data_IF_460213894355
#
_entry.id   IF_460213894355
#
_cell.length_a   1.000
_cell.length_b   1.000
_cell.length_c   1.000
_cell.angle_alpha   90.00
_cell.angle_beta   90.00
_cell.angle_gamma   90.00
#
_symmetry.space_group_name_H-M   'P 1'
#
loop_
_entity.id
_entity.type
_entity.pdbx_description
1 polymer ?
#
# COMPACT_ATOMS: atom_id res chain seq x y z
N UNK A 1 -27.00 -7.74 -47.11
CA UNK A 1 -27.06 -6.82 -45.54
C UNK A 1 -26.39 -7.78 -44.22
N UNK A 2 -25.75 -7.74 -42.97
CA UNK A 2 -25.23 -8.83 -42.68
C UNK A 2 -26.31 -8.80 -41.23
N UNK A 3 -26.11 -9.47 -40.88
CA UNK A 3 -27.61 -10.49 -39.32
C UNK A 3 -25.98 -9.29 -38.11
N UNK A 4 -26.91 -9.15 -37.56
CA UNK A 4 -26.57 -8.87 -36.04
C UNK A 4 -26.94 -10.35 -34.70
N UNK A 5 -25.42 -11.13 -34.66
CA UNK A 5 -25.25 -11.33 -33.67
C UNK A 5 -26.18 -11.39 -32.09
N UNK A 6 -26.30 -12.44 -30.98
CA UNK A 6 -27.03 -12.38 -30.01
C UNK A 6 -26.05 -13.39 -28.67
N UNK A 7 -25.36 -12.10 -28.06
CA UNK A 7 -24.43 -12.60 -27.15
C UNK A 7 -25.43 -13.41 -25.90
N UNK A 8 -25.53 -15.24 -26.13
CA UNK A 8 -25.98 -15.35 -25.19
C UNK A 8 -25.42 -16.11 -23.36
N UNK A 9 -23.87 -15.93 -23.64
CA UNK A 9 -23.33 -16.36 -22.27
C UNK A 9 -22.02 -14.88 -22.86
N UNK A 10 -21.71 -13.90 -21.81
CA UNK A 10 -20.69 -13.47 -21.87
C UNK A 10 -19.29 -14.27 -21.28
N UNK A 11 -18.16 -13.75 -21.63
CA UNK A 11 -16.87 -14.38 -21.64
C UNK A 11 -16.30 -14.20 -20.26
N UNK A 12 -15.50 -14.80 -19.51
CA UNK A 12 -14.78 -14.15 -18.49
C UNK A 12 -13.39 -13.97 -18.66
N UNK A 13 -12.59 -13.15 -18.08
CA UNK A 13 -11.26 -12.64 -18.25
C UNK A 13 -10.91 -13.43 -16.54
N UNK A 14 -9.35 -13.44 -17.29
CA UNK A 14 -8.43 -13.99 -15.85
C UNK A 14 -8.30 -13.11 -15.34
N UNK A 15 -7.83 -13.19 -13.70
CA UNK A 15 -7.30 -12.07 -13.10
C UNK A 15 -6.18 -11.19 -13.34
N UNK A 16 -5.66 -10.12 -12.72
CA UNK A 16 -4.36 -9.20 -13.52
C UNK A 16 -3.90 -8.78 -11.94
N UNK A 17 -2.97 -9.04 -12.09
CA UNK A 17 -2.27 -7.53 -10.71
C UNK A 17 -1.64 -6.83 -11.44
N UNK A 18 -2.22 -5.28 -10.75
CA UNK A 18 -1.81 -4.00 -10.98
C UNK A 18 -0.28 -3.81 -11.65
N UNK A 19 0.01 -3.80 -12.41
CA UNK A 19 1.36 -3.02 -13.31
C UNK A 19 1.38 -1.97 -14.10
N UNK A 20 1.69 -0.52 -14.08
CA UNK A 20 1.30 0.49 -14.47
C UNK A 20 1.61 0.33 -16.54
N UNK A 21 2.52 -0.86 -16.31
CA UNK A 21 3.14 -1.56 -17.75
C UNK A 21 2.41 -2.36 -18.23
N UNK A 22 1.12 -2.92 -17.55
CA UNK A 22 0.53 -3.91 -17.83
C UNK A 22 -0.69 -3.64 -19.13
N UNK A 23 -0.83 -4.24 -19.61
CA UNK A 23 -2.32 -3.70 -20.24
C UNK A 23 -3.52 -4.71 -20.51
N UNK A 24 -4.65 -4.49 -21.20
CA UNK A 24 -5.48 -5.92 -20.89
C UNK A 24 -5.18 -6.78 -22.06
N UNK A 25 -4.66 -6.53 -22.56
CA UNK A 25 -3.87 -7.53 -23.47
C UNK A 25 -2.68 -8.85 -22.42
N UNK A 26 -2.55 -8.42 -21.47
CA UNK A 26 -2.34 -9.83 -20.96
C UNK A 26 -3.05 -9.96 -20.16
N UNK A 27 -4.72 -9.97 -20.03
CA UNK A 27 -5.55 -10.72 -19.35
C UNK A 27 -6.29 -11.53 -20.35
N UNK A 28 -6.23 -12.94 -20.25
CA UNK A 28 -6.84 -14.11 -20.73
C UNK A 28 -8.40 -14.05 -20.91
N UNK A 29 -9.04 -14.32 -22.33
CA UNK A 29 -10.27 -14.02 -22.70
C UNK A 29 -10.48 -15.53 -22.51
N UNK A 30 -12.22 -16.17 -21.87
CA UNK A 30 -12.18 -17.33 -22.32
C UNK A 30 -13.41 -17.24 -22.33
N UNK A 31 -14.34 -18.65 -22.59
CA UNK A 31 -15.73 -19.20 -22.63
C UNK A 31 -16.41 -17.82 -23.92
N UNK A 32 -17.67 -17.81 -23.36
CA UNK A 32 -18.27 -16.71 -23.64
C UNK A 32 -18.97 -17.61 -25.04
N UNK A 33 -20.85 -17.35 -25.35
CA UNK A 33 -21.15 -17.97 -26.28
C UNK A 33 -22.22 -16.86 -27.14
N UNK A 34 -21.98 -16.77 -28.59
CA UNK A 34 -22.93 -15.93 -29.17
C UNK A 34 -23.68 -17.14 -30.49
N UNK A 35 -24.97 -16.38 -30.62
CA UNK A 35 -25.84 -16.80 -31.35
C UNK A 35 -26.33 -16.16 -32.38
N UNK A 36 -26.58 -16.94 -33.67
CA UNK A 36 -27.39 -16.27 -34.57
C UNK A 36 -28.72 -15.45 -34.18
N UNK A 37 -29.52 -15.30 -36.00
CA UNK A 37 -30.90 -14.91 -35.81
C UNK A 37 -31.82 -16.37 -36.14
N UNK A 38 -31.27 -17.44 -36.31
CA UNK A 38 -32.16 -18.77 -36.39
C UNK A 38 -31.46 -19.41 -34.60
N UNK A 39 -31.25 -19.10 -33.87
CA UNK A 39 -30.36 -19.80 -32.76
C UNK A 39 -29.28 -20.71 -32.60
N UNK A 40 -28.70 -20.93 -34.33
CA UNK A 40 -27.50 -21.53 -33.78
C UNK A 40 -26.06 -20.67 -33.54
N UNK A 41 -25.48 -21.66 -32.85
CA UNK A 41 -24.09 -21.00 -32.30
C UNK A 41 -23.23 -20.79 -33.38
N UNK A 42 -22.89 -19.39 -32.75
CA UNK A 42 -21.85 -18.60 -34.06
C UNK A 42 -19.98 -18.87 -33.14
N UNK A 43 -19.22 -19.14 -34.45
CA UNK A 43 -17.71 -19.60 -34.47
C UNK A 43 -17.20 -17.88 -34.42
N UNK A 44 -16.38 -17.85 -33.53
CA UNK A 44 -15.71 -16.85 -33.86
C UNK A 44 -14.50 -16.57 -32.66
N UNK A 45 -14.26 -15.28 -32.51
CA UNK A 45 -12.91 -14.93 -31.00
C UNK A 45 -13.70 -13.53 -30.33
N UNK A 46 -13.26 -13.84 -29.40
CA UNK A 46 -13.53 -13.02 -28.63
C UNK A 46 -11.78 -12.12 -28.09
N UNK A 47 -12.04 -10.11 -28.17
CA UNK A 47 -11.02 -9.40 -28.10
C UNK A 47 -11.31 -8.98 -27.24
N UNK A 48 -10.42 -7.62 -26.71
CA UNK A 48 -10.57 -6.58 -25.64
C UNK A 48 -10.96 -5.47 -27.07
N UNK A 49 -12.30 -4.65 -26.83
CA UNK A 49 -12.50 -3.33 -27.74
C UNK A 49 -10.93 -2.19 -27.24
N UNK A 50 -10.47 -2.34 -26.23
CA UNK A 50 -8.94 -1.64 -26.86
C UNK A 50 -8.06 -2.12 -25.66
N UNK A 51 -7.27 -2.86 -26.27
CA UNK A 51 -6.37 -3.85 -25.89
C UNK A 51 -5.00 -3.08 -24.91
N UNK A 52 -4.95 -1.65 -25.35
CA UNK A 52 -3.55 -0.93 -24.83
C UNK A 52 -4.25 -0.46 -23.64
N UNK A 53 -5.11 0.05 -22.89
CA UNK A 53 -6.03 0.01 -21.77
C UNK A 53 -5.21 -0.87 -20.53
N UNK A 54 -4.33 0.20 -19.40
CA UNK A 54 -4.00 -0.14 -18.48
C UNK A 54 -5.16 -0.46 -17.22
N UNK A 55 -5.03 -1.73 -16.96
CA UNK A 55 -6.73 -1.99 -15.82
C UNK A 55 -6.21 -1.49 -15.03
N UNK A 56 -7.23 -1.04 -13.52
CA UNK A 56 -7.16 -0.34 -12.69
C UNK A 56 -7.64 -1.05 -11.54
N UNK A 57 -7.70 -0.98 -10.12
CA UNK A 57 -8.25 -1.91 -9.07
C UNK A 57 -9.81 -1.41 -9.49
N UNK A 58 -9.90 -0.31 -9.46
CA UNK A 58 -11.32 0.34 -9.05
C UNK A 58 -11.86 0.20 -10.14
N UNK A 59 -11.32 -0.15 -11.10
CA UNK A 59 -12.54 -0.45 -12.80
C UNK A 59 -12.48 -1.71 -12.80
N UNK A 60 -13.64 -2.01 -12.90
CA UNK A 60 -14.05 -3.54 -13.04
C UNK A 60 -14.28 -3.76 -14.43
N UNK A 61 -14.98 -2.94 -15.02
CA UNK A 61 -15.61 -2.87 -16.51
C UNK A 61 -15.10 -2.67 -17.68
N UNK A 62 -14.68 -3.50 -18.64
CA UNK A 62 -14.06 -3.35 -19.98
C UNK A 62 -14.83 -3.97 -20.59
N UNK A 63 -14.90 -3.44 -21.92
CA UNK A 63 -15.63 -3.67 -23.19
C UNK A 63 -14.78 -4.75 -23.96
N UNK A 64 -15.58 -5.94 -24.37
CA UNK A 64 -15.06 -6.58 -25.23
C UNK A 64 -15.91 -7.33 -26.32
N UNK A 65 -15.15 -7.43 -27.48
CA UNK A 65 -15.60 -7.53 -29.04
C UNK A 65 -15.58 -8.80 -29.55
N UNK A 66 -17.00 -9.49 -30.25
CA UNK A 66 -16.60 -10.69 -30.30
C UNK A 66 -16.80 -10.71 -32.19
N UNK A 67 -16.23 -10.97 -32.48
CA UNK A 67 -15.68 -10.93 -34.33
C UNK A 67 -15.97 -12.52 -34.58
N UNK A 68 -17.16 -13.00 -35.46
CA UNK A 68 -17.35 -13.43 -36.01
C UNK A 68 -16.74 -14.51 -36.83
N UNK A 69 -16.33 -15.52 -37.11
CA UNK A 69 -15.92 -16.03 -38.38
C UNK A 69 -15.99 -15.97 -39.74
N UNK A 70 -17.67 -16.35 -39.70
CA UNK A 70 -18.43 -15.41 -40.97
C UNK A 70 -18.68 -14.35 -40.91
N UNK A 71 -18.07 -13.54 -40.91
CA UNK A 71 -18.11 -11.89 -41.53
C UNK A 71 -18.91 -11.42 -42.66
N UNK A 72 -19.20 -12.21 -43.42
CA UNK A 72 -19.64 -12.05 -44.81
C UNK A 72 -21.12 -11.90 -44.00
N UNK A 73 -21.83 -12.84 -43.18
CA UNK A 73 -22.92 -12.77 -42.98
C UNK A 73 -23.64 -12.60 -41.37
N UNK A 74 -22.47 -12.11 -40.62
CA UNK A 74 -22.32 -11.49 -39.25
C UNK A 74 -21.90 -10.29 -38.97
N UNK A 75 -22.52 -9.72 -38.41
CA UNK A 75 -21.76 -8.13 -37.65
C UNK A 75 -20.88 -8.71 -36.53
N UNK A 76 -19.85 -7.92 -36.37
CA UNK A 76 -19.41 -8.51 -34.94
C UNK A 76 -19.97 -7.19 -33.49
N UNK A 77 -20.24 -7.61 -32.65
CA UNK A 77 -21.03 -7.49 -30.95
C UNK A 77 -20.31 -7.11 -30.15
N UNK A 78 -20.64 -6.18 -29.29
CA UNK A 78 -19.66 -5.81 -27.73
C UNK A 78 -20.42 -6.17 -26.81
N UNK A 79 -19.88 -6.51 -25.91
CA UNK A 79 -20.12 -6.74 -24.35
C UNK A 79 -19.08 -5.80 -23.64
N UNK A 80 -19.79 -5.81 -22.64
CA UNK A 80 -18.69 -5.48 -21.52
C UNK A 80 -18.87 -6.67 -20.23
N UNK A 81 -17.36 -7.13 -19.67
CA UNK A 81 -16.74 -8.21 -18.50
C UNK A 81 -16.13 -7.68 -17.51
N UNK A 82 -16.23 -7.97 -16.45
CA UNK A 82 -15.51 -7.65 -15.46
C UNK A 82 -14.13 -8.45 -15.50
N UNK A 83 -13.04 -7.29 -15.15
CA UNK A 83 -12.08 -8.21 -14.85
C UNK A 83 -11.39 -7.72 -13.59
N UNK A 84 -10.94 -8.90 -12.50
CA UNK A 84 -10.87 -8.65 -11.31
C UNK A 84 -8.95 -8.33 -11.06
N UNK A 85 -8.58 -6.93 -11.16
CA UNK A 85 -7.49 -6.28 -10.48
C UNK A 85 -6.86 -6.86 -9.49
N UNK A 86 -6.11 -7.25 -9.12
CA UNK A 86 -5.45 -7.35 -7.60
C UNK A 86 -4.31 -5.87 -7.40
N UNK A 87 -4.67 -5.71 -5.99
CA UNK A 87 -3.15 -4.74 -5.79
C UNK A 87 -1.96 -5.39 -5.66
N UNK A 88 -1.29 -4.50 -6.28
CA UNK A 88 0.37 -4.60 -6.35
C UNK A 88 0.99 -4.49 -4.88
N UNK A 89 2.05 -5.14 -4.51
CA UNK A 89 2.64 -4.99 -3.43
C UNK A 89 4.28 -3.68 -3.64
N UNK A 90 4.39 -3.14 -2.93
CA UNK A 90 5.86 -2.06 -2.80
C UNK A 90 6.95 -2.58 -2.11
N UNK A 91 8.01 -2.38 -2.44
CA UNK A 91 9.24 -2.56 -1.95
C UNK A 91 9.67 -1.66 -1.54
N UNK A 92 10.52 -1.79 -0.32
CA UNK A 92 11.04 -0.63 0.35
C UNK A 92 12.85 -0.56 -0.24
N UNK A 93 13.37 0.32 -1.04
CA UNK A 93 14.55 0.16 -1.66
C UNK A 93 15.61 1.13 -0.04
N UNK A 94 15.10 2.22 0.11
CA UNK A 94 15.75 2.29 1.61
C UNK A 94 14.87 2.75 2.75
N UNK A 95 15.71 2.82 3.91
CA UNK A 95 15.03 2.68 4.68
C UNK A 95 14.63 4.29 5.38
N UNK A 96 13.90 4.46 6.14
CA UNK A 96 13.64 6.04 6.59
C UNK A 96 14.52 5.99 7.68
N UNK A 97 15.39 6.88 8.43
CA UNK A 97 15.73 7.27 9.41
C UNK A 97 15.20 8.36 10.44
N UNK A 98 14.93 8.06 11.66
CA UNK A 98 14.31 8.43 12.92
C UNK A 98 15.05 9.68 13.44
N UNK A 99 14.64 10.47 13.83
CA UNK A 99 15.09 11.71 14.75
C UNK A 99 15.30 11.25 16.31
N UNK A 100 16.33 11.33 16.62
CA UNK A 100 16.43 10.97 18.13
C UNK A 100 15.06 11.79 19.27
N UNK A 101 14.85 11.27 20.04
CA UNK A 101 14.15 11.53 21.09
C UNK A 101 14.69 11.22 22.72
N UNK A 102 13.83 12.16 23.60
CA UNK A 102 14.18 11.59 24.96
C UNK A 102 13.67 11.17 25.66
N UNK A 103 13.91 10.40 26.29
CA UNK A 103 13.54 9.69 27.56
C UNK A 103 11.82 10.25 28.41
N UNK A 104 10.88 9.21 27.97
CA UNK A 104 9.82 10.16 28.31
C UNK A 104 8.99 10.68 27.42
N UNK A 105 9.34 10.46 26.12
CA UNK A 105 9.18 11.40 24.86
C UNK A 105 8.03 9.61 24.52
N UNK A 106 7.20 9.97 23.57
CA UNK A 106 6.91 8.92 22.60
C UNK A 106 7.21 9.17 21.19
N UNK A 107 7.03 7.73 20.36
CA UNK A 107 7.35 7.85 18.86
C UNK A 107 7.13 9.35 18.24
N UNK A 108 5.96 9.76 18.57
CA UNK A 108 5.38 10.44 17.55
C UNK A 108 5.93 12.12 17.87
N UNK A 109 7.11 11.85 19.11
CA UNK A 109 8.01 13.13 19.00
C UNK A 109 9.07 12.98 17.84
N UNK A 110 9.31 11.75 17.41
CA UNK A 110 10.15 10.97 16.44
C UNK A 110 9.76 11.40 14.78
N UNK A 111 10.68 12.61 14.06
CA UNK A 111 9.99 12.36 12.61
C UNK A 111 11.05 11.33 12.24
N UNK A 112 10.61 11.01 11.13
CA UNK A 112 11.04 9.79 9.68
C UNK A 112 11.61 10.72 8.67
N UNK A 113 12.61 10.74 8.00
CA UNK A 113 13.25 11.46 7.11
C UNK A 113 13.67 10.24 6.26
N UNK A 114 13.64 10.68 5.02
CA UNK A 114 14.14 9.90 3.60
C UNK A 114 13.45 8.99 3.85
N UNK A 115 14.08 7.72 3.18
CA UNK A 115 13.35 6.34 2.71
C UNK A 115 12.52 6.45 1.62
N UNK A 116 12.69 5.21 0.41
CA UNK A 116 12.47 5.27 -1.03
C UNK A 116 11.45 3.57 -1.22
N UNK A 117 10.94 3.93 -1.68
CA UNK A 117 9.81 2.69 -2.09
C UNK A 117 9.82 2.60 -3.55
N UNK A 118 9.45 0.86 -4.03
CA UNK A 118 9.25 0.99 -5.58
C UNK A 118 8.39 -0.32 -6.14
N UNK A 119 7.83 -0.01 -7.01
CA UNK A 119 7.12 -1.53 -7.49
C UNK A 119 8.05 -2.52 -8.16
N UNK A 120 8.10 -3.72 -8.42
CA UNK A 120 9.22 -4.64 -9.05
C UNK A 120 8.36 -5.37 -9.79
N UNK A 121 7.69 -4.45 -11.10
CA UNK A 121 7.32 -5.18 -12.29
C UNK A 121 8.10 -5.68 -13.65
N UNK A 122 7.10 -5.04 -14.37
CA UNK A 122 8.20 -5.33 -15.79
C UNK A 122 9.22 -4.30 -15.91
N UNK A 123 8.88 -2.65 -15.38
CA UNK A 123 9.83 -2.00 -15.09
C UNK A 123 9.74 -1.58 -13.72
N UNK A 124 11.10 -1.15 -13.44
CA UNK A 124 11.26 -0.49 -11.92
C UNK A 124 10.72 0.74 -11.69
N UNK A 125 9.46 0.87 -10.95
CA UNK A 125 8.62 2.53 -10.94
C UNK A 125 9.02 2.83 -9.09
N UNK A 126 9.69 3.91 -9.17
CA UNK A 126 9.46 4.69 -7.66
C UNK A 126 8.04 5.09 -7.42
N UNK A 127 7.61 4.63 -6.32
CA UNK A 127 6.32 5.07 -5.61
C UNK A 127 6.20 6.11 -4.69
N UNK A 128 5.77 6.75 -4.75
CA UNK A 128 5.36 7.82 -3.83
C UNK A 128 4.70 7.60 -2.67
N UNK A 129 4.81 8.16 -1.54
CA UNK A 129 4.06 8.01 -0.21
C UNK A 129 4.99 8.66 0.93
N UNK A 130 4.23 8.30 2.22
CA UNK A 130 4.41 8.64 3.47
C UNK A 130 4.89 7.47 4.30
N UNK A 131 5.90 7.62 5.18
CA UNK A 131 6.23 6.50 5.87
C UNK A 131 5.71 7.58 7.78
N UNK A 132 5.16 6.34 8.26
CA UNK A 132 4.95 7.07 9.36
C UNK A 132 4.86 5.67 10.37
N UNK A 133 5.07 5.84 11.91
CA UNK A 133 4.99 4.86 12.86
C UNK A 133 3.71 4.29 12.95
N UNK A 134 3.93 3.12 13.17
CA UNK A 134 2.34 2.59 13.36
C UNK A 134 1.97 1.99 14.67
N UNK A 135 2.91 2.65 15.39
CA UNK A 135 2.12 2.85 17.16
C UNK A 135 3.25 4.32 17.24
N UNK A 136 2.67 5.09 17.22
CA UNK A 136 3.50 6.63 17.52
C UNK A 136 3.28 6.79 19.18
N UNK A 137 2.59 6.04 19.82
CA UNK A 137 1.85 6.18 21.27
C UNK A 137 3.06 5.75 22.10
N UNK A 138 3.85 5.12 21.75
CA UNK A 138 5.09 3.72 22.15
C UNK A 138 5.73 4.95 23.07
N UNK A 139 6.27 4.47 24.20
CA UNK A 139 7.65 5.33 24.75
C UNK A 139 8.68 4.59 25.03
N UNK A 140 9.80 4.50 23.61
CA UNK A 140 10.93 3.69 24.30
C UNK A 140 11.60 4.12 25.75
N UNK A 141 12.23 3.29 25.89
CA UNK A 141 13.46 3.34 26.90
C UNK A 141 14.71 3.70 26.34
N UNK A 142 15.68 4.34 27.17
CA UNK A 142 16.99 4.09 26.65
C UNK A 142 17.76 3.13 26.60
N UNK A 143 17.40 2.24 26.96
CA UNK A 143 18.20 0.93 26.97
C UNK A 143 18.04 -0.18 25.22
N UNK A 144 16.71 1.01 24.70
CA UNK A 144 16.01 0.41 23.55
C UNK A 144 17.03 1.03 22.34
N UNK A 145 17.73 2.18 22.80
CA UNK A 145 18.25 3.02 22.11
C UNK A 145 18.65 2.48 21.00
N UNK A 146 18.85 1.89 19.79
CA UNK A 146 19.71 1.30 18.44
C UNK A 146 19.26 0.15 18.58
N UNK A 147 18.81 -0.14 19.25
CA UNK A 147 18.77 -1.87 19.50
C UNK A 147 17.42 -2.27 19.36
N UNK A 148 16.16 -2.11 19.93
CA UNK A 148 14.76 -2.24 19.49
C UNK A 148 14.18 -1.33 18.73
N UNK A 149 13.92 -2.44 17.87
CA UNK A 149 12.78 -2.42 16.44
C UNK A 149 11.61 -1.95 16.61
N UNK A 150 11.36 -0.93 15.65
CA UNK A 150 9.57 -0.09 16.10
C UNK A 150 9.54 -0.11 14.53
N UNK A 151 8.12 -0.27 14.39
CA UNK A 151 7.21 -0.56 12.89
C UNK A 151 6.85 0.40 12.69
N UNK A 152 7.15 0.67 11.29
CA UNK A 152 7.15 2.28 10.18
C UNK A 152 6.09 1.25 9.30
N UNK A 153 5.50 2.29 9.15
CA UNK A 153 4.34 2.18 8.02
C UNK A 153 4.65 3.05 6.80
N UNK A 154 4.86 2.08 5.63
CA UNK A 154 4.61 2.86 4.02
C UNK A 154 3.46 3.12 3.53
N UNK A 155 2.45 4.35 3.56
CA UNK A 155 1.09 4.63 2.54
C UNK A 155 1.79 4.96 1.16
N UNK A 156 1.49 4.20 -0.05
CA UNK A 156 1.46 4.82 -1.31
C UNK A 156 0.54 6.20 -1.22
N UNK A 157 1.02 6.84 -2.20
CA UNK A 157 -0.18 7.93 -2.17
C UNK A 157 -1.10 7.24 -3.30
N UNK A 158 -0.32 6.53 -4.17
CA UNK A 158 -1.74 5.48 -4.86
C UNK A 158 -2.24 4.39 -3.73
N UNK A 159 -2.95 4.27 -3.14
CA UNK A 159 -3.44 3.59 -1.93
C UNK A 159 -4.78 2.80 -3.19
N UNK A 160 -4.61 2.74 -3.89
CA UNK A 160 -5.99 2.17 -5.15
C UNK A 160 -5.57 0.73 -5.55
N UNK A 161 -3.99 1.52 -5.70
CA UNK A 161 -3.15 0.13 -6.78
C UNK A 161 -2.54 -0.50 -6.12
N UNK A 162 -1.61 0.27 -5.38
CA UNK A 162 -0.76 -0.40 -4.37
C UNK A 162 -0.72 -0.75 -2.78
N UNK A 163 -0.93 -1.51 -2.26
CA UNK A 163 -0.89 -2.06 -0.80
C UNK A 163 -0.09 -1.29 -0.16
N UNK A 164 -0.42 -0.96 1.33
CA UNK A 164 0.49 -0.60 2.39
C UNK A 164 1.96 -1.36 2.76
N UNK A 165 3.41 -1.11 3.32
CA UNK A 165 4.65 -2.15 3.27
C UNK A 165 4.83 -1.61 4.73
N UNK A 166 4.79 -2.66 5.80
CA UNK A 166 5.50 -2.40 7.03
C UNK A 166 7.18 -2.89 6.51
N UNK A 167 7.51 -1.78 7.99
CA UNK A 167 9.09 -2.34 7.86
C UNK A 167 9.70 -2.35 9.38
N UNK A 168 10.27 -2.38 9.86
CA UNK A 168 11.18 -2.15 11.16
C UNK A 168 12.53 -1.36 11.22
N UNK A 169 12.56 -0.50 11.79
CA UNK A 169 13.79 0.57 12.18
C UNK A 169 14.28 0.56 13.75
N UNK A 170 15.37 1.41 14.46
CA UNK A 170 15.60 1.53 15.20
C UNK A 170 15.59 3.13 15.67
N UNK A 171 14.74 3.46 16.69
CA UNK A 171 15.36 4.83 17.37
C UNK A 171 16.19 5.44 18.26
N UNK A 172 17.11 5.98 18.20
CA UNK A 172 17.83 6.59 19.24
C UNK A 172 17.31 7.24 20.92
N UNK A 173 17.48 7.37 21.81
CA UNK A 173 16.68 7.43 22.51
C UNK A 173 17.89 8.20 24.01
N UNK A 174 17.65 9.76 23.73
CA UNK A 174 18.65 10.15 24.83
C UNK A 174 18.11 10.43 26.00
N UNK A 175 18.69 10.52 27.29
CA UNK A 175 18.36 10.68 28.78
C UNK A 175 17.61 12.01 28.91
N UNK A 176 16.89 12.50 29.57
CA UNK A 176 16.10 12.46 30.15
C UNK A 176 17.16 13.70 31.11
N UNK A 177 17.14 14.97 30.80
CA UNK A 177 18.11 15.96 31.80
C UNK A 177 17.33 15.98 33.30
N UNK A 178 17.81 15.82 34.24
CA UNK A 178 17.29 16.04 35.99
C UNK A 178 17.30 17.65 35.69
N UNK A 179 16.13 17.45 36.80
CA UNK A 179 15.22 18.69 37.06
C UNK A 179 16.31 18.95 37.91
N UNK A 180 16.51 20.49 37.93
CA UNK A 180 17.60 20.94 39.00
C UNK A 180 16.80 20.82 40.44
N UNK A 181 17.53 20.36 41.27
CA UNK A 181 16.64 20.15 42.50
C UNK A 181 17.05 21.43 43.39
N UNK A 182 16.57 22.52 43.61
CA UNK A 182 16.80 23.27 44.43
C UNK A 182 17.03 23.12 45.82
N UNK A 183 17.70 22.22 46.87
CA UNK A 183 17.79 22.22 48.08
C UNK A 183 17.78 23.70 48.51
N UNK A 184 16.73 24.31 48.78
CA UNK A 184 16.48 25.49 50.01
C UNK A 184 16.78 24.74 51.57
N UNK A 185 18.12 24.67 51.61
CA UNK A 185 18.35 24.96 52.88
C UNK A 185 17.28 25.33 54.49
N UNK A 186 16.73 25.57 54.42
CA UNK A 186 15.84 26.53 55.74
C UNK A 186 16.98 26.57 56.86
N UNK A 187 17.66 27.35 57.00
CA UNK A 187 18.95 27.07 58.00
C UNK A 187 18.34 28.15 59.28
N UNK A 188 16.71 27.93 59.81
CA UNK A 188 16.17 28.71 60.48
C UNK A 188 16.20 27.66 62.06
N UNK A 189 16.67 26.70 62.11
CA UNK A 189 16.72 26.01 63.52
C UNK A 189 18.19 25.66 63.21
N UNK A 190 18.43 27.00 63.68
CA UNK A 190 20.25 26.63 64.85
C UNK A 190 19.58 27.01 66.11
N UNK A 191 19.59 25.52 66.75
CA UNK A 191 19.80 25.26 68.12
C UNK A 191 20.15 24.14 68.54
N UNK A 192 21.50 23.75 68.66
CA UNK A 192 22.25 22.90 69.16
C UNK A 192 22.11 23.49 70.72
N UNK A 193 21.51 22.42 71.03
CA UNK A 193 21.41 22.37 72.28
C UNK A 193 22.67 21.36 72.90
N UNK A 194 23.69 22.14 73.57
CA UNK A 194 24.42 21.72 74.06
C UNK A 194 24.06 20.47 75.54
N UNK A 195 24.27 18.89 74.90
CA UNK A 195 24.02 17.90 75.86
C UNK A 195 25.04 18.36 76.78
N UNK A 196 24.93 18.30 78.10
CA UNK A 196 25.77 18.55 79.41
C UNK A 196 26.14 16.98 79.85
N UNK A 197 27.39 16.62 79.67
CA UNK A 197 27.56 15.10 80.06
C UNK A 197 27.54 15.57 81.61
N UNK A 198 27.07 14.26 82.07
CA UNK A 198 27.04 14.07 83.63
C UNK A 198 28.31 13.04 84.21
N UNK A 199 29.16 13.97 84.89
CA UNK A 199 30.15 13.90 85.88
C UNK A 199 29.96 12.95 86.72
#
# INVERSE_FOLDING_TARGET
>A
VKADPVISELPVADPISYDPHKTLNEASISGGAVIGVSGENITGTWSWADDSTVPVVDVTDYDVVFTPDDQKHYNSIRGTIQVNVLTANVNIADLPTASAITYGDSLAKSVLYGGTAYFDGINKVEIFGTFAWKDDSLKPFVSDSDKTLYTVVFTPADSVNYNTAEIEITVNVSKAAMPNLLLSVDNTHKTVGSIALPG
#
